data_IF_218186612610
#
_entry.id   IF_218186612610
#
_cell.length_a   1.000
_cell.length_b   1.000
_cell.length_c   1.000
_cell.angle_alpha   90.00
_cell.angle_beta   90.00
_cell.angle_gamma   90.00
#
_symmetry.space_group_name_H-M   'P 1'
#
loop_
_entity.id
_entity.type
_entity.pdbx_description
1 polymer ?
#
# COMPACT_ATOMS: atom_id res chain seq x y z
N UNK A 1 20.63 9.39 7.32
CA UNK A 1 19.63 9.80 6.27
C UNK A 1 18.97 9.33 5.31
N UNK A 2 18.14 9.30 4.93
CA UNK A 2 17.69 9.41 3.44
C UNK A 2 18.05 10.27 2.30
N UNK A 3 18.95 9.44 1.29
CA UNK A 3 18.93 10.81 0.09
C UNK A 3 17.51 10.52 -0.50
N UNK A 4 18.03 12.14 -1.38
CA UNK A 4 15.88 12.52 -1.77
C UNK A 4 16.05 11.95 -2.50
N UNK A 5 16.82 11.35 -3.89
CA UNK A 5 17.05 9.79 -4.76
C UNK A 5 16.53 8.86 -4.15
N UNK A 6 16.64 8.46 -2.99
CA UNK A 6 16.00 7.42 -2.47
C UNK A 6 14.73 7.82 -2.08
N UNK A 7 13.94 8.61 -1.41
CA UNK A 7 13.12 9.04 -1.37
C UNK A 7 11.72 9.02 -2.37
N UNK A 8 12.12 9.89 -3.25
CA UNK A 8 11.51 9.96 -4.48
C UNK A 8 11.71 8.42 -5.25
N UNK A 9 12.03 7.19 -5.47
CA UNK A 9 12.46 6.39 -5.58
C UNK A 9 11.37 5.24 -5.14
N UNK A 10 11.74 5.32 -3.41
CA UNK A 10 10.76 5.07 -3.00
C UNK A 10 9.32 5.38 -2.97
N UNK A 11 8.93 6.30 -3.41
CA UNK A 11 7.56 6.99 -3.08
C UNK A 11 6.97 6.56 -4.80
N UNK A 12 7.82 6.49 -5.64
CA UNK A 12 7.50 6.28 -6.77
C UNK A 12 7.12 4.90 -6.84
N UNK A 13 7.93 3.84 -6.12
CA UNK A 13 7.98 2.28 -6.23
C UNK A 13 6.33 2.03 -5.17
N UNK A 14 5.87 3.04 -4.15
CA UNK A 14 4.69 2.93 -3.84
C UNK A 14 3.94 3.28 -4.87
N UNK A 15 3.84 4.04 -5.30
CA UNK A 15 2.61 4.71 -6.51
C UNK A 15 2.28 3.13 -7.58
N UNK A 16 3.49 2.82 -7.94
CA UNK A 16 3.61 1.83 -8.86
C UNK A 16 2.92 0.30 -7.82
N UNK A 17 2.87 -0.29 -6.88
CA UNK A 17 2.45 -0.85 -6.34
C UNK A 17 1.11 -0.86 -5.54
N UNK A 18 0.86 0.38 -5.59
CA UNK A 18 -0.80 1.00 -5.14
C UNK A 18 -1.42 0.17 -5.34
N UNK A 19 -2.05 -0.13 -6.80
CA UNK A 19 -2.65 -1.39 -7.10
C UNK A 19 -2.67 -2.38 -6.73
N UNK A 20 -1.51 -3.15 -6.86
CA UNK A 20 -1.69 -4.70 -6.11
C UNK A 20 -2.06 -4.54 -4.64
N UNK A 21 -0.96 -3.22 -3.65
CA UNK A 21 -1.77 -2.93 -2.68
C UNK A 21 -2.77 -3.21 -2.42
N UNK A 22 -4.01 -2.83 -3.01
CA UNK A 22 -5.39 -2.39 -2.75
C UNK A 22 -6.06 -3.85 -3.33
N UNK A 23 -5.33 -4.64 -3.87
CA UNK A 23 -6.35 -5.87 -4.65
C UNK A 23 -6.11 -6.89 -3.51
N UNK A 24 -4.80 -6.53 -2.86
CA UNK A 24 -4.46 -7.55 -1.73
C UNK A 24 -4.92 -7.03 -0.34
N UNK A 25 -5.50 -5.35 -0.18
CA UNK A 25 -5.93 -5.48 1.34
C UNK A 25 -7.39 -5.72 1.18
N UNK A 26 -7.98 -6.06 -0.19
CA UNK A 26 -9.23 -6.56 -0.18
C UNK A 26 -10.36 -5.30 0.40
N UNK A 27 -9.95 -4.45 0.64
CA UNK A 27 -10.63 -3.65 1.09
C UNK A 27 -11.84 -2.92 0.52
N UNK A 28 -12.88 -2.58 0.58
CA UNK A 28 -14.19 -2.19 -0.52
C UNK A 28 -13.57 -0.23 -0.56
N UNK A 29 -13.89 0.30 -1.89
CA UNK A 29 -13.86 1.92 -1.78
C UNK A 29 -14.37 2.73 -1.05
N UNK A 30 -14.40 3.93 -0.43
CA UNK A 30 -14.85 4.89 0.56
C UNK A 30 -16.34 5.14 -0.17
N UNK A 31 -17.20 5.04 0.29
CA UNK A 31 -18.83 5.64 -0.67
C UNK A 31 -18.94 6.95 -0.32
N UNK A 32 -19.39 7.66 -1.21
CA UNK A 32 -19.23 8.98 -1.31
C UNK A 32 -20.50 9.15 0.22
N UNK A 33 -19.96 10.14 0.97
CA UNK A 33 -20.95 10.66 2.19
C UNK A 33 -20.33 9.49 3.72
N UNK A 34 -19.70 8.56 3.12
CA UNK A 34 -19.68 7.73 3.91
C UNK A 34 -18.36 8.45 5.16
N UNK A 35 -18.47 8.11 6.21
CA UNK A 35 -17.10 8.84 7.18
C UNK A 35 -16.58 7.26 8.04
N UNK A 36 -15.16 7.34 8.35
CA UNK A 36 -14.84 6.08 9.03
C UNK A 36 -14.76 7.14 10.41
N UNK A 37 -14.22 5.85 11.33
CA UNK A 37 -14.21 6.38 13.07
C UNK A 37 -12.74 5.99 12.98
N UNK A 38 -11.52 6.51 14.04
CA UNK A 38 -10.14 6.70 13.73
C UNK A 38 -9.88 5.20 13.99
N UNK A 39 -11.21 4.43 15.05
CA UNK A 39 -10.56 2.81 14.80
C UNK A 39 -10.35 2.44 13.80
N UNK A 40 -11.68 2.52 12.82
CA UNK A 40 -11.90 2.24 11.64
C UNK A 40 -10.40 2.15 10.86
N UNK A 41 -10.22 3.91 10.60
CA UNK A 41 -9.45 4.47 9.45
C UNK A 41 -7.93 3.13 10.11
N UNK A 42 -7.64 3.25 11.50
CA UNK A 42 -6.34 2.62 11.76
C UNK A 42 -6.25 1.30 11.45
N UNK A 43 -7.40 0.28 11.33
CA UNK A 43 -7.57 -1.04 11.04
C UNK A 43 -7.31 -0.87 9.57
N UNK A 44 -7.83 -0.03 8.07
CA UNK A 44 -7.28 -0.14 7.24
C UNK A 44 -6.17 0.22 7.02
N UNK A 45 -5.73 0.99 7.30
CA UNK A 45 -3.94 2.03 7.65
C UNK A 45 -3.29 0.15 7.76
N UNK A 46 -3.43 -0.37 8.87
CA UNK A 46 -2.58 -1.38 8.80
C UNK A 46 -2.86 -2.45 8.50
N UNK A 47 -4.06 -2.92 7.46
CA UNK A 47 -4.30 -3.48 6.58
C UNK A 47 -3.22 -3.34 5.38
N UNK A 48 -3.02 -1.82 5.00
CA UNK A 48 -2.60 -1.35 3.74
C UNK A 48 -1.52 -2.13 4.29
N UNK A 49 -0.62 -1.43 5.00
CA UNK A 49 0.94 -1.35 5.64
C UNK A 49 1.37 -3.16 5.01
N UNK A 50 0.63 -4.07 5.90
CA UNK A 50 0.30 -5.65 5.27
C UNK A 50 0.39 -6.03 3.84
N UNK A 51 -0.37 -5.16 3.50
CA UNK A 51 -0.84 -5.60 1.99
C UNK A 51 0.47 -5.03 1.28
N UNK A 52 1.22 -3.88 1.27
CA UNK A 52 2.07 -3.55 1.06
C UNK A 52 2.97 -4.21 1.21
N UNK A 53 3.55 -4.79 2.26
CA UNK A 53 4.48 -6.28 2.25
C UNK A 53 4.78 -6.82 1.03
N UNK A 54 3.62 -7.04 1.46
CA UNK A 54 3.08 -8.61 0.36
C UNK A 54 3.06 -8.35 -1.05
N UNK A 55 2.76 -6.69 -1.31
CA UNK A 55 2.76 -6.55 -2.61
C UNK A 55 4.18 -6.80 -3.27
N UNK A 56 5.12 -6.13 -2.09
CA UNK A 56 6.56 -6.16 -2.37
C UNK A 56 7.48 -7.08 -2.56
N UNK A 57 6.52 -8.27 -1.74
CA UNK A 57 7.20 -9.96 -1.82
C UNK A 57 6.76 -10.76 -3.14
N UNK A 58 5.78 -10.36 -3.19
CA UNK A 58 4.82 -10.67 -4.41
C UNK A 58 5.67 -10.57 -6.19
N UNK A 59 6.19 -9.04 -5.98
CA UNK A 59 6.67 -8.58 -6.81
C UNK A 59 7.89 -8.76 -7.44
N UNK A 60 8.72 -8.92 -6.15
CA UNK A 60 10.14 -9.40 -6.11
C UNK A 60 10.34 -11.26 -6.59
N UNK A 61 9.11 -11.91 -6.25
CA UNK A 61 9.48 -13.04 -6.52
C UNK A 61 8.93 -13.65 -8.16
N UNK A 62 8.04 -12.30 -8.47
CA UNK A 62 7.40 -12.26 -10.14
C UNK A 62 8.90 -12.15 -10.97
N UNK A 63 9.40 -10.95 -10.52
CA UNK A 63 10.84 -10.18 -11.54
C UNK A 63 11.72 -11.21 -11.55
N UNK A 64 12.17 -11.74 -9.88
CA UNK A 64 13.61 -12.28 -9.83
C UNK A 64 13.28 -13.57 -9.64
N UNK A 65 14.05 -14.12 -11.06
CA UNK A 65 13.45 -15.70 -10.88
C UNK A 65 14.84 -16.44 -10.93
#
# INVERSE_FOLDING_TARGET
>A
MADPNDLQRNYKEFLDLLPLTLALAGLPPSESGRYYTEDQIEARVFTIKHAYKAARAVTRECIQR
#
